data_IF_309136567333
#
_entry.id   IF_309136567333
#
_cell.length_a   1.000
_cell.length_b   1.000
_cell.length_c   1.000
_cell.angle_alpha   90.00
_cell.angle_beta   90.00
_cell.angle_gamma   90.00
#
_symmetry.space_group_name_H-M   'P 1'
#
loop_
_entity.id
_entity.type
_entity.pdbx_description
1 polymer ?
#
# COMPACT_ATOMS: atom_id res chain seq x y z
N UNK A 1 0.07 -5.44 -25.97
CA UNK A 1 0.52 -6.38 -24.86
C UNK A 1 0.59 -5.53 -23.66
N UNK A 2 0.03 -6.99 -22.30
CA UNK A 2 0.02 -6.44 -21.03
C UNK A 2 1.44 -6.40 -20.54
N UNK A 3 2.05 -5.16 -19.61
CA UNK A 3 2.85 -5.18 -18.86
C UNK A 3 2.98 -5.64 -17.39
N UNK A 4 4.36 -5.72 -16.92
CA UNK A 4 4.52 -6.71 -15.55
C UNK A 4 4.93 -5.57 -14.64
N UNK A 5 4.25 -5.93 -13.43
CA UNK A 5 4.87 -4.99 -11.89
C UNK A 5 5.20 -5.94 -11.14
N UNK A 6 6.54 -5.51 -10.87
CA UNK A 6 6.35 -6.84 -9.24
C UNK A 6 6.40 -5.93 -8.60
N UNK A 7 5.20 -6.05 -7.37
CA UNK A 7 5.45 -5.54 -6.17
C UNK A 7 5.82 -6.22 -4.88
N UNK A 8 6.29 -5.33 -3.84
CA UNK A 8 7.32 -5.67 -3.23
C UNK A 8 6.90 -5.53 -1.52
N UNK A 9 6.42 -6.24 -0.46
CA UNK A 9 6.50 -6.19 0.65
C UNK A 9 7.06 -5.07 2.35
N UNK A 10 6.77 -5.09 2.66
CA UNK A 10 7.71 -5.22 4.12
C UNK A 10 8.33 -6.06 4.01
N UNK A 11 9.86 -5.33 4.34
CA UNK A 11 10.63 -6.82 4.47
C UNK A 11 11.74 -6.92 5.92
N UNK A 12 11.93 -7.75 6.22
CA UNK A 12 13.30 -8.25 6.97
C UNK A 12 14.31 -8.63 5.83
N UNK A 13 15.83 -8.18 6.67
CA UNK A 13 16.71 -8.41 6.17
C UNK A 13 16.53 -10.21 5.73
N UNK A 14 16.05 -10.94 6.22
CA UNK A 14 15.45 -12.24 5.34
C UNK A 14 14.86 -12.24 4.36
N UNK A 15 14.08 -11.21 4.36
CA UNK A 15 12.69 -10.75 3.35
C UNK A 15 13.67 -10.44 2.16
N UNK A 16 14.73 -9.36 2.10
CA UNK A 16 14.93 -8.59 1.61
C UNK A 16 16.20 -9.73 0.83
N UNK A 17 16.77 -10.77 1.30
CA UNK A 17 17.75 -11.22 0.07
C UNK A 17 16.58 -12.18 -0.81
N UNK A 18 15.04 -12.70 -0.53
CA UNK A 18 14.67 -13.29 -1.33
C UNK A 18 13.89 -12.28 -2.27
N UNK A 19 13.72 -11.19 -2.23
CA UNK A 19 13.72 -10.00 -3.17
C UNK A 19 14.79 -9.52 -3.63
N UNK A 20 15.62 -9.77 -3.35
CA UNK A 20 17.26 -9.44 -4.65
C UNK A 20 17.20 -10.77 -5.35
N UNK A 21 16.75 -11.87 -5.14
CA UNK A 21 16.74 -12.79 -6.24
C UNK A 21 15.82 -12.73 -7.27
N UNK A 22 14.80 -11.91 -6.49
CA UNK A 22 13.93 -11.56 -7.71
C UNK A 22 13.86 -10.36 -8.66
N UNK A 23 14.95 -9.52 -7.64
CA UNK A 23 14.91 -7.92 -8.54
C UNK A 23 16.42 -8.87 -10.09
N UNK A 24 16.90 -9.74 -9.36
CA UNK A 24 18.20 -10.13 -10.19
C UNK A 24 17.46 -10.88 -11.43
N UNK A 25 16.07 -11.42 -11.30
CA UNK A 25 15.54 -12.36 -12.33
C UNK A 25 15.29 -11.58 -13.16
N UNK A 26 14.42 -10.08 -12.79
CA UNK A 26 13.85 -9.13 -13.31
C UNK A 26 14.47 -8.40 -14.53
N UNK A 27 15.66 -7.97 -13.76
CA UNK A 27 16.56 -7.19 -14.48
C UNK A 27 17.40 -8.18 -15.36
N UNK A 28 17.96 -9.50 -15.48
CA UNK A 28 18.26 -10.26 -16.29
C UNK A 28 17.81 -10.40 -17.50
N UNK A 29 15.97 -10.43 -17.46
CA UNK A 29 15.20 -10.91 -18.40
C UNK A 29 14.12 -9.57 -19.11
N UNK A 30 14.01 -8.52 -18.69
CA UNK A 30 13.27 -7.17 -18.60
C UNK A 30 14.22 -5.94 -18.70
N UNK A 31 14.12 -5.29 -20.06
CA UNK A 31 14.81 -4.11 -19.26
C UNK A 31 12.99 -3.37 -19.07
N UNK A 32 13.21 -2.32 -18.55
CA UNK A 32 12.35 -1.29 -18.02
C UNK A 32 11.09 -2.09 -17.27
N UNK A 33 11.14 -2.78 -16.21
CA UNK A 33 10.51 -3.69 -15.74
C UNK A 33 9.83 -2.63 -14.02
N UNK A 34 8.58 -2.36 -14.05
CA UNK A 34 8.36 -1.60 -12.93
C UNK A 34 8.47 -2.22 -12.01
N UNK A 35 8.99 -1.70 -10.37
CA UNK A 35 9.19 -2.25 -9.49
C UNK A 35 8.57 -1.22 -8.11
N UNK A 36 7.26 -1.91 -7.51
CA UNK A 36 6.45 -1.00 -6.66
C UNK A 36 7.04 -1.67 -5.20
N UNK A 37 8.13 -0.66 -4.45
CA UNK A 37 8.60 -0.94 -3.21
C UNK A 37 7.41 -0.13 -2.06
N UNK A 38 7.84 -1.15 -1.06
CA UNK A 38 7.08 -1.13 0.14
C UNK A 38 8.14 -0.59 1.02
N UNK A 39 9.26 -0.81 1.32
CA UNK A 39 10.15 -0.77 2.13
C UNK A 39 11.75 0.03 1.65
N UNK A 40 12.52 0.94 2.24
CA UNK A 40 12.99 1.77 1.75
C UNK A 40 14.62 0.57 1.59
N UNK A 41 15.13 -0.27 1.96
CA UNK A 41 15.68 -1.60 2.18
C UNK A 41 15.64 -1.92 0.76
N UNK A 42 14.15 -2.07 0.44
CA UNK A 42 14.13 -2.21 -1.53
C UNK A 42 14.68 -1.61 -2.67
N UNK A 43 14.42 -0.17 -1.86
CA UNK A 43 14.85 1.04 -2.73
C UNK A 43 16.21 0.91 -2.80
N UNK A 44 17.01 0.99 -1.88
CA UNK A 44 18.25 1.05 -1.70
C UNK A 44 18.79 -0.30 -2.74
N UNK A 45 17.95 -1.40 -2.20
CA UNK A 45 18.96 -2.30 -3.47
C UNK A 45 18.57 -1.97 -4.66
N UNK A 46 17.73 -1.28 -5.78
CA UNK A 46 17.16 -0.71 -6.81
C UNK A 46 18.29 -0.14 -7.12
N UNK A 47 18.64 1.26 -6.42
CA UNK A 47 19.43 2.19 -7.05
C UNK A 47 20.77 1.75 -7.16
N UNK A 48 21.22 0.67 -6.29
CA UNK A 48 22.65 0.25 -5.78
C UNK A 48 23.06 -0.49 -6.97
N UNK A 49 21.68 -1.74 -7.64
CA UNK A 49 22.53 -2.35 -8.43
C UNK A 49 21.57 -2.54 -10.03
N UNK A 50 20.36 -1.92 -9.52
CA UNK A 50 19.32 -2.37 -10.85
C UNK A 50 19.28 -0.98 -11.42
N UNK A 51 20.05 -0.41 -12.83
CA UNK A 51 19.24 1.25 -13.32
C UNK A 51 18.72 0.59 -14.17
N UNK A 52 18.12 -0.52 -14.71
CA UNK A 52 17.33 -0.77 -15.59
C UNK A 52 15.83 -1.39 -14.91
N UNK A 53 15.51 -1.12 -13.76
CA UNK A 53 14.11 -1.61 -12.99
C UNK A 53 13.88 0.24 -12.83
N UNK A 54 12.62 0.63 -12.68
CA UNK A 54 11.47 1.26 -12.62
C UNK A 54 11.08 1.39 -11.13
N UNK A 55 11.99 1.86 -10.11
CA UNK A 55 11.06 2.28 -9.08
C UNK A 55 10.16 2.94 -8.96
N UNK A 56 9.09 2.24 -8.30
CA UNK A 56 7.45 3.00 -7.90
C UNK A 56 7.56 3.15 -6.36
N UNK A 57 7.33 4.30 -6.08
CA UNK A 57 6.96 4.26 -4.13
C UNK A 57 5.43 3.61 -4.20
N UNK A 58 5.27 2.66 -3.04
CA UNK A 58 3.91 1.61 -3.25
C UNK A 58 3.32 2.45 -2.08
N UNK A 59 2.24 2.29 -1.89
CA UNK A 59 0.66 2.81 -1.56
C UNK A 59 1.26 2.90 0.44
N UNK A 60 2.24 2.11 0.45
CA UNK A 60 1.91 1.47 2.26
C UNK A 60 3.29 3.14 2.97
N UNK A 61 4.13 3.35 1.51
CA UNK A 61 5.15 4.34 1.89
C UNK A 61 4.19 6.10 1.95
N UNK A 62 3.27 5.86 1.32
CA UNK A 62 2.08 7.12 1.28
C UNK A 62 1.55 7.37 2.55
N UNK A 63 1.93 8.60 3.76
CA UNK A 63 1.02 8.88 4.70
C UNK A 63 -0.46 9.59 4.41
N UNK A 64 -1.28 8.62 4.85
CA UNK A 64 -2.33 9.41 4.71
C UNK A 64 -3.12 8.79 5.36
N UNK A 65 -4.30 9.29 6.05
CA UNK A 65 -5.31 9.07 6.45
C UNK A 65 -6.28 8.11 6.11
N UNK A 66 -5.84 6.64 6.86
CA UNK A 66 -6.54 5.05 6.47
C UNK A 66 -8.12 4.75 7.52
N UNK A 67 -7.68 5.45 8.30
CA UNK A 67 -8.90 5.37 9.21
C UNK A 67 -10.26 5.37 9.20
N UNK A 68 -11.40 4.50 8.62
CA UNK A 68 -12.55 4.85 8.35
C UNK A 68 -13.01 5.56 9.48
N UNK A 69 -12.82 5.81 11.35
CA UNK A 69 -13.71 6.60 11.77
C UNK A 69 -13.45 8.06 11.10
N UNK A 70 -12.41 8.59 10.99
CA UNK A 70 -12.19 9.63 10.31
C UNK A 70 -13.83 10.62 9.67
N UNK A 71 -14.41 9.65 8.83
CA UNK A 71 -15.46 9.56 8.95
C UNK A 71 -17.15 10.16 9.75
N UNK A 72 -16.54 9.84 11.02
CA UNK A 72 -17.68 9.80 11.73
C UNK A 72 -17.43 11.73 12.32
N UNK A 73 -16.43 12.08 12.24
CA UNK A 73 -15.94 13.78 12.32
C UNK A 73 -15.73 14.27 11.52
N UNK A 74 -15.74 14.49 10.25
CA UNK A 74 -15.25 15.26 9.19
C UNK A 74 -16.36 16.34 8.93
N UNK A 75 -17.62 16.13 9.20
CA UNK A 75 -18.38 17.30 9.34
C UNK A 75 -18.68 17.83 10.53
N UNK A 76 -17.71 18.14 11.11
CA UNK A 76 -17.86 18.71 13.33
C UNK A 76 -16.55 19.13 12.65
N UNK A 77 -15.48 18.66 11.97
CA UNK A 77 -14.03 19.13 11.88
C UNK A 77 -14.09 20.85 11.48
N UNK A 78 -13.19 21.83 12.16
CA UNK A 78 -12.65 23.09 10.59
C UNK A 78 -11.91 22.39 9.51
N UNK A 79 -12.79 23.19 8.32
CA UNK A 79 -12.23 23.27 6.77
C UNK A 79 -10.82 22.90 6.54
N UNK A 80 -9.90 23.62 7.91
CA UNK A 80 -8.36 23.51 7.70
C UNK A 80 -7.85 21.88 8.03
N UNK A 81 -8.33 21.31 9.14
CA UNK A 81 -8.64 19.95 9.45
C UNK A 81 -8.82 18.92 8.86
N UNK A 82 -10.01 19.14 7.73
CA UNK A 82 -10.65 18.34 6.75
C UNK A 82 -9.70 17.94 5.86
N UNK A 83 -9.11 19.24 5.15
CA UNK A 83 -7.88 19.73 4.25
C UNK A 83 -6.55 18.39 4.42
N UNK A 84 -6.13 19.02 5.76
CA UNK A 84 -4.96 18.22 6.52
C UNK A 84 -5.65 16.51 6.21
N UNK A 85 -6.81 16.27 7.17
CA UNK A 85 -6.79 14.22 6.11
C UNK A 85 -6.72 14.36 5.18
N UNK A 86 -6.95 14.93 3.85
CA UNK A 86 -6.71 14.57 2.57
C UNK A 86 -5.09 14.91 1.74
N UNK A 87 -4.59 15.50 2.42
CA UNK A 87 -3.24 15.95 2.08
C UNK A 87 -2.86 14.59 1.91
N UNK A 88 -1.29 14.28 1.64
CA UNK A 88 0.03 12.89 1.99
C UNK A 88 1.03 13.47 1.88
N UNK A 89 2.03 13.01 2.57
CA UNK A 89 3.40 13.04 2.05
C UNK A 89 3.98 13.82 1.21
N UNK A 90 2.99 13.59 -0.14
CA UNK A 90 3.68 13.87 -1.15
C UNK A 90 3.42 15.36 -1.37
N UNK A 91 3.03 15.91 -1.10
CA UNK A 91 3.03 17.23 -0.93
C UNK A 91 4.05 18.09 -0.06
N UNK A 92 4.82 17.63 0.56
CA UNK A 92 5.91 18.27 1.23
C UNK A 92 7.33 18.31 0.43
N UNK A 93 7.94 19.62 0.49
CA UNK A 93 9.35 20.10 -0.49
C UNK A 93 10.28 18.52 -0.17
N UNK A 94 10.38 18.10 0.69
CA UNK A 94 11.64 17.13 0.92
C UNK A 94 11.27 15.77 0.92
N UNK A 95 10.17 15.13 0.57
CA UNK A 95 9.50 14.36 -0.16
C UNK A 95 9.78 13.99 -1.76
N UNK A 96 9.47 15.44 -2.05
CA UNK A 96 9.21 15.37 -3.42
C UNK A 96 11.30 16.03 -3.97
N UNK A 97 12.09 16.28 -2.97
CA UNK A 97 13.24 15.90 -3.68
C UNK A 97 14.16 14.98 -3.27
N UNK A 98 13.62 13.95 -2.48
CA UNK A 98 13.40 12.81 -2.25
C UNK A 98 13.29 11.69 -3.40
N UNK A 99 11.91 11.81 -4.10
CA UNK A 99 11.49 11.43 -5.12
C UNK A 99 12.21 11.41 -6.56
N UNK A 100 12.83 12.69 -6.96
CA UNK A 100 13.48 13.21 -7.97
C UNK A 100 14.60 12.90 -7.44
N UNK A 101 15.52 12.76 -6.71
CA UNK A 101 16.86 12.07 -6.55
C UNK A 101 17.04 10.80 -6.76
N UNK A 102 16.10 10.14 -6.50
CA UNK A 102 16.28 8.49 -6.83
C UNK A 102 15.23 7.73 -7.80
N UNK A 103 15.51 9.17 -8.97
CA UNK A 103 14.61 8.97 -10.29
C UNK A 103 13.36 8.04 -9.92
N UNK A 104 12.06 8.46 -9.14
CA UNK A 104 11.20 8.06 -8.74
C UNK A 104 10.01 8.83 -9.38
N UNK A 105 9.44 8.47 -10.53
CA UNK A 105 8.12 9.49 -10.90
C UNK A 105 7.03 9.19 -11.06
N UNK A 106 6.37 7.82 -10.42
CA UNK A 106 5.53 7.15 -10.28
C UNK A 106 5.37 7.26 -8.94
N UNK A 107 4.30 7.16 -7.51
CA UNK A 107 3.68 6.73 -6.61
C UNK A 107 2.31 5.89 -6.75
N UNK A 108 2.04 5.06 -5.86
CA UNK A 108 0.42 4.83 -5.22
C UNK A 108 0.19 4.87 -3.91
N UNK A 109 -1.21 5.43 -4.27
CA UNK A 109 -2.03 5.90 -3.15
C UNK A 109 -3.57 4.86 -3.23
N UNK A 110 -3.61 4.92 -2.01
CA UNK A 110 -5.01 4.44 -1.78
C UNK A 110 -6.52 5.37 -2.35
N UNK A 111 -7.76 4.89 -2.68
CA UNK A 111 -8.79 5.91 -2.93
C UNK A 111 -9.62 5.90 -1.46
N UNK A 112 -9.35 6.61 -0.63
CA UNK A 112 -9.61 6.63 0.96
C UNK A 112 -11.13 7.28 0.38
N UNK A 113 -11.61 7.29 1.58
CA UNK A 113 -13.03 7.91 1.88
C UNK A 113 -13.24 8.72 2.26
N UNK A 114 -12.77 10.08 2.60
CA UNK A 114 -12.57 11.58 2.92
C UNK A 114 -12.43 12.34 1.56
N UNK A 115 -12.09 11.43 0.47
CA UNK A 115 -11.45 12.43 -0.50
C UNK A 115 -9.32 12.22 -0.36
N UNK A 116 -9.16 12.70 -1.63
CA UNK A 116 -8.03 12.77 -1.71
C UNK A 116 -7.47 14.28 -2.18
N UNK A 117 -6.73 15.25 -1.67
CA UNK A 117 -5.89 16.42 -2.17
C UNK A 117 -4.77 16.13 -2.47
N UNK A 118 -4.52 15.85 -4.09
CA UNK A 118 -3.65 16.19 -4.58
C UNK A 118 -2.66 16.85 -5.02
N UNK A 119 -2.14 18.33 -4.53
CA UNK A 119 -1.76 19.57 -4.83
C UNK A 119 0.11 19.19 -4.73
N UNK A 120 0.07 18.30 -5.58
CA UNK A 120 1.84 17.83 -5.96
C UNK A 120 2.66 18.90 -6.55
N UNK A 121 4.01 19.36 -5.50
CA UNK A 121 4.64 20.33 -6.48
C UNK A 121 5.58 19.52 -7.61
N UNK A 122 5.46 18.66 -7.55
CA UNK A 122 6.25 17.48 -9.05
C UNK A 122 5.27 17.62 -9.98
N UNK A 123 5.26 18.36 -11.11
CA UNK A 123 4.42 18.19 -11.94
C UNK A 123 4.51 16.74 -13.06
N UNK A 124 5.88 16.59 -12.76
CA UNK A 124 5.70 15.12 -13.94
C UNK A 124 5.27 13.90 -12.98
N UNK A 125 5.27 14.00 -11.39
CA UNK A 125 4.95 12.87 -10.95
C UNK A 125 3.93 12.17 -11.02
N UNK A 126 3.79 10.66 -11.55
CA UNK A 126 2.55 10.12 -11.61
C UNK A 126 1.58 9.49 -10.90
N UNK A 127 0.83 9.27 -11.02
CA UNK A 127 -0.41 8.76 -9.16
C UNK A 127 -1.10 7.49 -9.72
N UNK A 128 -0.59 6.46 -9.41
CA UNK A 128 -1.80 4.82 -9.13
C UNK A 128 -2.80 4.99 -8.21
N UNK A 129 -4.03 5.18 -8.58
CA UNK A 129 -5.06 4.79 -7.34
C UNK A 129 -5.57 3.52 -7.06
N UNK A 130 -5.06 3.02 -6.12
CA UNK A 130 -5.81 1.68 -5.62
C UNK A 130 -7.45 1.78 -5.11
N UNK A 131 -7.95 0.72 -5.94
CA UNK A 131 -9.42 0.31 -5.34
C UNK A 131 -9.84 -0.93 -5.58
N UNK A 132 -10.58 -1.45 -5.06
CA UNK A 132 -11.21 -0.91 -4.09
C UNK A 132 -11.08 -1.44 -2.61
N UNK A 133 -10.27 -2.21 -2.55
CA UNK A 133 -9.66 -2.75 -1.10
C UNK A 133 -8.92 -1.50 -0.43
N UNK A 134 -9.12 -0.54 0.35
CA UNK A 134 -7.99 0.15 0.74
C UNK A 134 -7.48 0.00 2.22
N UNK A 135 -5.88 -0.46 1.91
CA UNK A 135 -5.26 -0.23 3.56
C UNK A 135 -5.17 0.57 4.68
N UNK A 136 -5.86 -0.63 5.74
CA UNK A 136 -5.86 0.05 6.89
C UNK A 136 -4.57 0.03 7.91
N UNK A 137 -4.04 -1.44 7.84
CA UNK A 137 -3.26 -1.69 8.57
C UNK A 137 -2.10 -3.27 8.07
N UNK A 138 -1.23 -3.42 8.91
CA UNK A 138 -0.55 -4.74 8.40
C UNK A 138 -0.22 -4.82 9.82
N UNK A 139 -0.42 -6.13 10.25
CA UNK A 139 1.36 -6.53 11.51
C UNK A 139 1.95 -7.72 11.07
N UNK A 140 3.04 -7.74 11.85
CA UNK A 140 3.61 -9.10 11.79
C UNK A 140 3.02 -10.37 12.10
N UNK A 141 2.33 -10.27 13.77
CA UNK A 141 1.57 -11.08 14.21
C UNK A 141 0.13 -11.26 13.30
N UNK A 142 0.18 -12.35 13.17
CA UNK A 142 -0.40 -13.11 12.13
C UNK A 142 -1.91 -13.75 12.77
N UNK A 143 -3.09 -13.06 13.41
CA UNK A 143 -4.26 -13.77 14.24
C UNK A 143 -4.85 -15.09 13.86
N UNK A 144 -4.55 -15.14 11.84
CA UNK A 144 -5.17 -16.25 11.46
C UNK A 144 -4.41 -17.54 11.54
N UNK A 145 -2.59 -17.24 11.69
CA UNK A 145 -1.70 -18.24 11.84
C UNK A 145 -2.51 -19.99 12.58
N UNK A 146 -3.58 -19.81 13.51
CA UNK A 146 -4.09 -20.30 14.62
C UNK A 146 -5.77 -20.73 14.01
N UNK A 147 -6.00 -20.43 13.21
CA UNK A 147 -7.34 -20.70 12.36
C UNK A 147 -7.39 -22.54 12.08
N UNK A 148 -8.45 -22.62 12.44
CA UNK A 148 -8.50 -24.17 12.35
C UNK A 148 -7.92 -25.22 13.08
N UNK A 149 -7.43 -24.47 14.17
CA UNK A 149 -6.60 -25.84 15.42
C UNK A 149 -7.70 -25.58 16.40
N UNK A 150 -8.18 -26.98 16.87
CA UNK A 150 -8.64 -27.52 18.10
C UNK A 150 -8.06 -26.59 19.05
N UNK A 151 -8.97 -25.90 20.33
CA UNK A 151 -8.35 -25.71 21.65
C UNK A 151 -7.37 -24.67 20.95
N UNK A 152 -6.94 -24.22 20.08
CA UNK A 152 -5.65 -23.02 20.16
C UNK A 152 -6.29 -21.98 21.07
N UNK A 153 -5.92 -21.16 22.09
CA UNK A 153 -5.80 -20.20 22.23
C UNK A 153 -4.97 -19.47 21.14
N UNK A 154 -5.78 -18.20 21.41
CA UNK A 154 -4.65 -17.46 19.93
C UNK A 154 -3.61 -16.96 20.44
N UNK A 155 -2.89 -18.29 19.47
CA UNK A 155 -1.31 -18.24 19.89
C UNK A 155 -0.47 -17.66 18.41
N UNK A 156 -0.06 -16.07 18.56
CA UNK A 156 0.15 -15.12 18.03
C UNK A 156 2.17 -15.09 18.40
N UNK A 157 2.35 -15.72 17.37
CA UNK A 157 3.61 -16.33 17.33
C UNK A 157 4.44 -16.13 15.92
N UNK A 158 5.63 -15.52 15.74
CA UNK A 158 6.27 -15.17 14.60
C UNK A 158 6.87 -15.93 14.07
N UNK A 159 6.36 -17.58 13.21
CA UNK A 159 6.12 -18.44 12.81
C UNK A 159 6.18 -18.78 11.09
N UNK A 160 7.22 -19.84 10.92
CA UNK A 160 6.83 -19.35 9.13
C UNK A 160 5.26 -19.50 8.45
N UNK A 161 4.85 -18.57 7.77
CA UNK A 161 3.55 -18.17 7.18
C UNK A 161 3.09 -19.83 6.69
N UNK A 162 2.27 -20.39 6.99
CA UNK A 162 1.17 -21.38 6.10
C UNK A 162 0.46 -20.90 5.35
N UNK A 163 -0.27 -20.00 5.00
CA UNK A 163 -1.10 -18.87 3.99
C UNK A 163 -2.61 -19.61 4.51
N UNK A 164 -2.71 -19.83 5.91
CA UNK A 164 -4.23 -20.60 6.71
C UNK A 164 -5.00 -19.17 5.88
N UNK A 165 -4.54 -18.04 5.86
CA UNK A 165 -5.71 -17.01 5.18
C UNK A 165 -6.12 -17.14 4.25
N UNK A 166 -5.89 -18.06 2.68
CA UNK A 166 -5.76 -18.23 1.62
C UNK A 166 -7.10 -19.44 1.79
N UNK A 167 -7.57 -19.58 2.74
CA UNK A 167 -8.86 -20.27 2.93
C UNK A 167 -9.84 -19.56 4.28
N UNK A 168 -9.85 -18.60 4.00
CA UNK A 168 -10.58 -17.97 5.01
C UNK A 168 -9.96 -16.12 5.12
N UNK A 169 -11.15 -15.66 5.38
CA UNK A 169 -11.14 -14.19 5.35
C UNK A 169 -12.50 -13.51 6.27
N UNK A 170 -12.05 -12.93 7.78
CA UNK A 170 -12.96 -12.09 8.42
C UNK A 170 -13.52 -10.62 8.28
N UNK A 171 -14.48 -10.69 8.03
CA UNK A 171 -15.43 -9.40 8.67
C UNK A 171 -15.42 -9.14 10.04
N UNK A 172 -14.91 -7.81 10.21
CA UNK A 172 -14.51 -7.25 11.66
C UNK A 172 -15.51 -6.24 12.12
N UNK A 173 -16.89 -6.37 12.67
CA UNK A 173 -17.77 -5.45 12.96
C UNK A 173 -17.57 -4.63 14.30
N UNK A 174 -17.95 -3.22 14.59
CA UNK A 174 -17.86 -2.75 15.25
C UNK A 174 -18.60 -1.21 15.45
N UNK A 175 -19.49 -1.19 16.42
CA UNK A 175 -20.53 0.42 16.40
C UNK A 175 -19.73 1.66 16.41
N UNK A 176 -18.75 1.43 16.47
CA UNK A 176 -17.59 2.75 16.48
C UNK A 176 -17.21 3.16 15.24
N UNK A 177 -17.14 1.66 13.87
CA UNK A 177 -16.67 1.58 12.85
C UNK A 177 -18.02 1.95 11.85
N UNK A 178 -17.61 3.25 11.38
CA UNK A 178 -18.84 3.60 10.12
C UNK A 178 -18.90 2.72 8.54
N UNK A 179 -17.83 1.59 8.44
CA UNK A 179 -17.59 0.73 7.77
C UNK A 179 -17.21 -0.38 8.29
N UNK A 180 -17.84 -1.96 8.18
CA UNK A 180 -17.22 -3.10 8.31
C UNK A 180 -15.35 -3.11 7.69
N UNK A 181 -14.56 -2.87 8.78
CA UNK A 181 -13.51 -4.20 8.65
C UNK A 181 -12.95 -5.33 7.80
N UNK A 182 -12.07 -5.84 7.19
CA UNK A 182 -12.07 -6.95 6.38
C UNK A 182 -10.79 -7.45 6.81
N UNK A 183 -10.07 -8.34 7.56
CA UNK A 183 -8.79 -9.33 7.39
C UNK A 183 -8.70 -10.32 7.12
N UNK A 184 -7.71 -10.13 5.83
CA UNK A 184 -6.97 -11.04 5.15
C UNK A 184 -5.43 -11.32 5.75
N UNK A 185 -4.86 -12.42 6.19
CA UNK A 185 -4.01 -12.55 7.00
C UNK A 185 -3.79 -11.58 7.94
N UNK A 186 -2.51 -11.09 7.96
CA UNK A 186 -2.16 -10.40 8.81
C UNK A 186 -2.61 -8.35 8.34
N UNK A 187 -3.32 -8.76 7.07
CA UNK A 187 -3.43 -7.03 6.95
C UNK A 187 -5.36 -6.95 6.95
N UNK A 188 -5.81 -5.45 7.24
CA UNK A 188 -6.89 -5.14 7.33
C UNK A 188 -7.10 -4.10 6.77
N UNK A 189 -8.37 -3.86 5.70
CA UNK A 189 -8.92 -3.53 4.66
C UNK A 189 -10.03 -3.24 4.67
N UNK A 190 -10.75 -1.75 4.48
CA UNK A 190 -11.79 -1.53 4.37
C UNK A 190 -12.42 -1.37 2.37
N UNK A 191 -13.59 -1.75 1.94
CA UNK A 191 -13.92 -1.53 0.69
C UNK A 191 -14.01 0.04 0.48
N UNK A 192 -13.99 0.37 -0.65
CA UNK A 192 -14.07 1.87 -0.74
C UNK A 192 -14.44 1.57 -2.79
N UNK A 193 -15.63 1.63 -2.66
CA UNK A 193 -16.62 1.43 -4.10
C UNK A 193 -16.53 2.75 -5.01
N UNK A 194 -16.56 4.06 -4.11
CA UNK A 194 -16.44 5.12 -4.60
C UNK A 194 -15.53 5.40 -5.74
N UNK A 195 -16.23 5.98 -7.24
CA UNK A 195 -15.17 6.42 -8.12
C UNK A 195 -14.03 6.68 -7.50
N UNK A 196 -12.70 6.52 -8.21
CA UNK A 196 -11.41 6.88 -7.62
C UNK A 196 -11.23 8.18 -8.33
N UNK A 197 -10.84 9.37 -7.78
CA UNK A 197 -10.53 11.09 -8.41
C UNK A 197 -9.82 11.06 -9.37
N UNK A 198 -10.08 11.91 -10.79
CA UNK A 198 -8.88 12.06 -11.51
C UNK A 198 -8.49 13.71 -11.64
N UNK A 199 -7.22 13.56 -11.94
CA UNK A 199 -6.63 14.77 -12.52
C UNK A 199 -5.28 14.43 -13.17
N UNK A 200 -4.65 15.82 -13.39
CA UNK A 200 -3.57 15.55 -14.27
C UNK A 200 -2.49 14.83 -14.29
N UNK A 201 -2.47 14.39 -12.80
CA UNK A 201 -1.20 13.87 -12.59
C UNK A 201 -1.90 12.34 -12.01
N UNK A 202 -3.26 11.91 -12.04
CA UNK A 202 -3.63 10.25 -12.24
C UNK A 202 -3.87 10.19 -13.53
N UNK A 203 -3.16 8.57 -13.82
CA UNK A 203 -3.51 9.05 -15.17
C UNK A 203 -3.17 6.87 -14.99
N UNK A 204 -3.15 6.26 -13.45
CA UNK A 204 -2.94 4.03 -13.64
C UNK A 204 -4.72 4.12 -12.53
N UNK A 205 -5.45 3.33 -12.91
CA UNK A 205 -6.73 3.09 -11.62
C UNK A 205 -5.70 1.08 -11.47
N UNK A 206 -5.31 0.99 -10.06
CA UNK A 206 -4.88 -0.77 -9.93
C UNK A 206 -6.19 -0.99 -9.30
N UNK A 207 -6.58 -1.81 -10.12
CA UNK A 207 -7.72 -2.51 -9.33
C UNK A 207 -8.04 -3.50 -8.89
N UNK A 208 -8.05 -4.17 -7.56
CA UNK A 208 -8.07 -5.33 -7.15
C UNK A 208 -9.22 -6.29 -7.11
N UNK A 209 -9.39 -7.39 -8.05
CA UNK A 209 -10.85 -7.68 -8.14
C UNK A 209 -10.77 -8.78 -6.70
N UNK A 210 -10.00 -9.14 -6.15
CA UNK A 210 -9.97 -9.69 -5.02
C UNK A 210 -9.45 -8.98 -4.05
N UNK A 211 -9.21 -9.56 -2.55
CA UNK A 211 -8.67 -8.88 -1.34
C UNK A 211 -7.49 -8.87 -1.87
N UNK A 212 -6.00 -8.51 -1.65
CA UNK A 212 -4.97 -8.24 -1.85
C UNK A 212 -4.56 -9.27 -0.46
N UNK A 213 -3.26 -9.92 -1.01
CA UNK A 213 -2.64 -10.95 -0.03
C UNK A 213 -0.97 -11.00 -0.35
#
# INVERSE_FOLDING_TARGET
>A
DLGFTLVTPYVTDFGLKKIESLLKTLADNFLDCEVVFNDFGVLRVLRDRYDGLKPIMGRLLVKITRDPRIMNILDILPEKSVEYYRTTNLTIGCVSEFLRKNRINRVEVDNVLQGLNLNLEVEDLRVSIHTPYIYVTTTRLCLIGSYGKPNAEIDVRIEPCKKECQRCTFKLENPAMPIPLIRKGNTVFYINNKQPPTGRNIDRIVFSPEIPI
#
